data_IF_631784254658
#
_entry.id   IF_631784254658
#
_cell.length_a   1.000
_cell.length_b   1.000
_cell.length_c   1.000
_cell.angle_alpha   90.00
_cell.angle_beta   90.00
_cell.angle_gamma   90.00
#
_symmetry.space_group_name_H-M   'P 1'
#
loop_
_entity.id
_entity.type
_entity.pdbx_description
1 polymer ?
#
# COMPACT_ATOMS: atom_id res chain seq x y z
N UNK A 1 -11.13 19.95 2.87
CA UNK A 1 -10.37 19.27 4.20
C UNK A 1 -11.46 18.15 4.37
N UNK A 2 -11.66 16.75 4.67
CA UNK A 2 -12.63 15.92 5.05
C UNK A 2 -13.10 16.17 6.67
N UNK A 3 -14.65 16.38 6.90
CA UNK A 3 -15.02 16.43 8.12
C UNK A 3 -14.67 15.28 9.26
N UNK A 4 -14.93 15.41 10.29
CA UNK A 4 -14.50 14.33 11.53
C UNK A 4 -15.32 13.46 11.28
N UNK A 5 -17.10 13.97 11.40
CA UNK A 5 -18.00 13.33 11.34
C UNK A 5 -18.12 12.05 10.04
N UNK A 6 -17.28 12.23 8.98
CA UNK A 6 -16.93 12.12 7.64
C UNK A 6 -15.83 10.89 7.63
N UNK A 7 -15.38 10.73 8.40
CA UNK A 7 -13.78 10.27 9.10
C UNK A 7 -14.63 8.24 9.25
N UNK A 8 -13.68 7.56 8.53
CA UNK A 8 -14.41 6.04 8.58
C UNK A 8 -13.12 5.65 9.86
N UNK A 9 -11.77 5.87 10.15
CA UNK A 9 -10.99 5.56 11.35
C UNK A 9 -11.55 6.11 12.70
N UNK A 10 -11.48 6.16 13.33
CA UNK A 10 -12.66 6.79 14.59
C UNK A 10 -11.40 7.21 15.60
N UNK A 11 -10.59 6.07 15.19
CA UNK A 11 -9.31 5.63 16.31
C UNK A 11 -7.98 5.60 16.17
N UNK A 12 -7.71 6.45 14.52
CA UNK A 12 -6.53 6.25 14.00
C UNK A 12 -5.38 6.77 14.86
N UNK A 13 -5.41 7.76 15.70
CA UNK A 13 -4.50 7.80 16.63
C UNK A 13 -4.55 7.25 17.93
N UNK A 14 -4.70 6.19 18.40
CA UNK A 14 -5.67 5.60 19.55
C UNK A 14 -5.91 6.59 20.65
N UNK A 15 -6.47 7.35 20.28
CA UNK A 15 -7.09 8.75 21.79
C UNK A 15 -8.26 7.98 22.30
N UNK A 16 -9.00 6.86 21.62
CA UNK A 16 -10.24 6.14 21.92
C UNK A 16 -9.76 4.72 22.69
N UNK A 17 -10.07 3.89 23.82
CA UNK A 17 -10.35 2.15 23.73
C UNK A 17 -10.66 1.99 22.59
N UNK A 18 -9.71 1.06 22.35
CA UNK A 18 -9.46 -0.09 21.32
C UNK A 18 -9.87 -1.19 21.40
N UNK A 19 -10.52 -1.55 23.06
CA UNK A 19 -11.38 -3.03 22.97
C UNK A 19 -12.99 -2.73 22.03
N UNK A 20 -13.17 -4.39 22.22
CA UNK A 20 -14.34 -4.27 21.59
C UNK A 20 -15.55 -3.48 22.21
N UNK A 21 -15.32 -3.05 23.61
CA UNK A 21 -16.48 -2.45 23.91
C UNK A 21 -16.06 -0.88 23.42
N UNK A 22 -15.01 -0.35 23.43
CA UNK A 22 -14.97 0.86 22.94
C UNK A 22 -14.98 0.88 21.33
N UNK A 23 -14.99 0.18 20.53
CA UNK A 23 -14.95 0.28 19.40
C UNK A 23 -16.44 -0.09 18.69
N UNK A 24 -17.06 -0.75 19.99
CA UNK A 24 -18.90 -1.22 19.22
C UNK A 24 -19.67 0.37 20.22
N UNK A 25 -18.79 0.87 20.99
CA UNK A 25 -19.55 2.48 21.00
C UNK A 25 -18.99 3.51 19.79
N UNK A 26 -17.97 3.35 19.05
CA UNK A 26 -17.96 4.04 17.94
C UNK A 26 -18.87 3.62 16.63
N UNK A 27 -20.09 3.07 17.03
CA UNK A 27 -20.82 1.96 15.85
C UNK A 27 -20.62 0.64 15.44
N UNK A 28 -18.99 0.42 15.56
CA UNK A 28 -18.36 -0.59 14.59
C UNK A 28 -18.86 -2.15 15.71
N UNK A 29 -19.43 -2.81 14.47
CA UNK A 29 -20.19 -4.22 14.72
C UNK A 29 -21.50 -4.14 14.61
N UNK A 30 -22.57 -2.49 14.88
CA UNK A 30 -23.39 -2.04 14.47
C UNK A 30 -24.34 -2.07 12.99
N UNK A 31 -25.57 -2.99 12.84
CA UNK A 31 -25.98 -3.78 12.13
C UNK A 31 -25.31 -4.99 10.94
N UNK A 32 -24.34 -5.15 11.21
CA UNK A 32 -23.58 -6.36 10.66
C UNK A 32 -24.35 -7.35 10.18
N UNK A 33 -25.10 -8.14 10.93
CA UNK A 33 -26.43 -8.93 10.36
C UNK A 33 -27.21 -8.51 9.30
N UNK A 34 -27.45 -7.24 9.72
CA UNK A 34 -28.29 -7.07 8.76
C UNK A 34 -27.92 -6.43 7.52
N UNK A 35 -26.37 -6.09 7.41
CA UNK A 35 -25.71 -5.91 6.05
C UNK A 35 -25.45 -7.40 5.52
N UNK A 36 -25.21 -8.51 6.39
CA UNK A 36 -25.41 -9.97 5.64
C UNK A 36 -26.33 -9.94 5.33
N UNK A 37 -27.50 -10.09 5.60
CA UNK A 37 -28.93 -10.38 4.79
C UNK A 37 -29.06 -9.58 3.89
N UNK A 38 -28.55 -8.80 3.30
CA UNK A 38 -28.36 -8.11 1.93
C UNK A 38 -28.48 -9.20 0.63
N UNK A 39 -27.35 -9.96 0.97
CA UNK A 39 -26.93 -10.79 0.23
C UNK A 39 -25.94 -10.58 -0.09
N UNK A 40 -25.34 -11.38 -0.84
CA UNK A 40 -23.52 -11.09 -1.37
C UNK A 40 -23.59 -10.49 -2.57
N UNK A 41 -24.52 -10.72 -3.41
CA UNK A 41 -24.33 -9.59 -4.80
C UNK A 41 -25.03 -8.32 -4.46
N UNK A 42 -25.89 -8.14 -3.71
CA UNK A 42 -25.86 -6.91 -3.13
C UNK A 42 -24.79 -5.97 -2.61
N UNK A 43 -23.94 -6.80 -1.75
CA UNK A 43 -22.76 -6.34 -1.10
C UNK A 43 -21.65 -5.87 -2.23
N UNK A 44 -21.56 -6.78 -2.83
CA UNK A 44 -20.66 -6.72 -4.12
C UNK A 44 -20.55 -5.36 -4.97
N UNK A 45 -22.26 -5.49 -5.45
CA UNK A 45 -22.57 -4.49 -5.98
C UNK A 45 -22.42 -3.32 -5.50
N UNK A 46 -23.21 -2.82 -3.92
CA UNK A 46 -22.40 -1.63 -3.57
C UNK A 46 -21.15 -1.46 -2.87
N UNK A 47 -20.28 -2.20 -3.00
CA UNK A 47 -18.58 -1.70 -3.21
C UNK A 47 -18.03 -1.74 -4.29
N UNK A 48 -18.72 -2.13 -5.86
CA UNK A 48 -18.28 -1.33 -7.26
C UNK A 48 -18.96 -0.29 -7.36
N UNK A 49 -20.22 -0.05 -6.90
CA UNK A 49 -21.01 1.57 -6.93
C UNK A 49 -20.16 2.49 -6.53
N UNK A 50 -19.99 1.89 -5.39
CA UNK A 50 -19.01 2.58 -4.25
C UNK A 50 -17.59 3.18 -4.98
N UNK A 51 -17.05 3.09 -5.89
CA UNK A 51 -15.83 3.33 -6.76
C UNK A 51 -14.61 3.16 -5.72
N UNK A 52 -15.18 2.23 -4.82
CA UNK A 52 -13.40 1.72 -4.11
C UNK A 52 -12.65 1.03 -4.48
N UNK A 53 -11.37 1.52 -5.08
CA UNK A 53 -10.21 1.07 -5.24
C UNK A 53 -9.03 0.03 -4.27
N UNK A 54 -8.47 -0.48 -4.73
CA UNK A 54 -7.52 -1.07 -3.75
C UNK A 54 -6.88 0.13 -3.01
N UNK A 55 -6.38 -0.28 -1.91
CA UNK A 55 -5.60 0.39 -1.21
C UNK A 55 -4.22 0.54 -0.91
N UNK A 56 -3.60 -0.92 -1.26
CA UNK A 56 -2.50 -1.45 -1.21
C UNK A 56 -1.43 -1.23 -2.20
N UNK A 57 -1.96 -0.21 -3.34
CA UNK A 57 -0.92 0.09 -4.19
C UNK A 57 -1.39 0.37 -5.56
N UNK A 58 -2.28 -0.81 -6.15
CA UNK A 58 -2.36 -0.81 -7.94
C UNK A 58 -3.23 -0.45 -7.76
N UNK A 59 -4.41 0.08 -6.87
CA UNK A 59 -5.66 0.66 -7.06
C UNK A 59 -6.67 0.08 -7.99
N UNK A 60 -6.73 -1.24 -8.00
CA UNK A 60 -7.26 -2.36 -8.84
C UNK A 60 -8.97 -1.64 -7.60
N UNK A 61 -9.85 -1.58 -8.70
CA UNK A 61 -11.51 -1.81 -7.95
C UNK A 61 -11.68 -3.02 -7.10
N UNK A 62 -11.99 -3.00 -6.27
CA UNK A 62 -12.29 -3.59 -4.81
C UNK A 62 -13.42 -4.97 -5.14
N UNK A 63 -14.67 -4.50 -5.48
CA UNK A 63 -15.67 -4.72 -5.78
C UNK A 63 -15.82 -5.39 -6.86
N UNK A 64 -14.66 -5.28 -8.10
CA UNK A 64 -14.37 -5.88 -9.54
C UNK A 64 -13.96 -6.97 -8.98
N UNK A 65 -12.68 -6.91 -7.99
CA UNK A 65 -11.93 -8.31 -8.04
C UNK A 65 -12.58 -9.38 -7.05
N UNK A 66 -13.36 -9.02 -5.86
CA UNK A 66 -14.58 -9.69 -5.73
C UNK A 66 -15.80 -10.49 -6.33
N UNK A 67 -16.21 -10.14 -7.30
CA UNK A 67 -16.71 -10.70 -8.14
C UNK A 67 -15.99 -11.71 -9.78
N UNK A 68 -15.09 -11.88 -9.44
CA UNK A 68 -14.23 -13.13 -9.78
C UNK A 68 -14.06 -14.13 -9.26
N UNK A 69 -14.44 -14.00 -7.95
CA UNK A 69 -14.59 -15.94 -6.88
C UNK A 69 -15.72 -15.90 -7.42
N UNK A 70 -16.09 -17.80 -7.14
CA UNK A 70 -16.65 -18.52 -8.14
C UNK A 70 -17.95 -18.04 -7.42
N UNK A 71 -18.93 -18.11 -8.44
CA UNK A 71 -20.66 -17.77 -7.38
C UNK A 71 -20.90 -19.50 -6.72
N UNK A 72 -20.64 -20.26 -7.14
CA UNK A 72 -21.03 -21.31 -6.86
C UNK A 72 -19.82 -22.47 -6.40
N UNK A 73 -19.74 -23.42 -5.11
CA UNK A 73 -18.92 -23.95 -4.72
C UNK A 73 -18.69 -25.41 -5.73
N UNK A 74 -16.78 -25.10 -6.01
CA UNK A 74 -16.77 -26.59 -6.77
C UNK A 74 -16.82 -28.21 -5.72
N UNK A 75 -16.70 -27.77 -4.71
CA UNK A 75 -16.34 -28.85 -3.48
C UNK A 75 -15.28 -28.08 -2.67
N UNK A 76 -14.17 -27.01 -3.21
CA UNK A 76 -13.00 -26.78 -2.55
C UNK A 76 -13.60 -25.68 -1.55
N UNK A 77 -12.83 -25.17 -0.79
CA UNK A 77 -13.02 -24.05 0.15
C UNK A 77 -12.48 -22.66 -0.28
N UNK A 78 -13.40 -21.68 -0.42
CA UNK A 78 -13.15 -19.99 -0.65
C UNK A 78 -12.38 -19.69 0.57
N UNK A 79 -10.82 -18.85 0.05
CA UNK A 79 -10.52 -17.84 1.14
C UNK A 79 -10.41 -16.71 0.57
N UNK A 80 -10.78 -15.25 1.50
CA UNK A 80 -10.16 -14.65 1.71
C UNK A 80 -8.67 -14.05 2.13
N UNK A 81 -7.81 -13.53 1.62
CA UNK A 81 -6.23 -13.46 2.40
C UNK A 81 -6.38 -11.93 2.48
N UNK A 82 -5.91 -11.83 3.67
CA UNK A 82 -5.44 -9.84 3.79
C UNK A 82 -4.11 -9.74 3.90
N UNK A 83 -3.81 -8.70 3.42
CA UNK A 83 -2.40 -8.14 3.05
C UNK A 83 -2.20 -7.41 3.89
N UNK A 84 -1.74 -7.49 5.44
CA UNK A 84 -0.64 -7.16 6.10
C UNK A 84 0.59 -6.89 6.23
N UNK A 85 1.40 -7.09 5.08
CA UNK A 85 2.87 -7.15 4.96
C UNK A 85 2.99 -5.43 4.13
N UNK A 86 2.74 -4.80 5.51
CA UNK A 86 3.07 -3.55 4.84
C UNK A 86 4.63 -3.14 4.97
N UNK A 87 5.68 -3.55 4.04
CA UNK A 87 7.10 -3.04 3.70
C UNK A 87 7.32 -2.36 2.80
N UNK A 88 6.31 -1.51 1.88
CA UNK A 88 6.51 -0.17 1.15
C UNK A 88 7.28 0.62 2.17
N UNK A 89 8.81 1.39 1.98
CA UNK A 89 9.55 2.49 2.66
C UNK A 89 8.65 3.68 2.11
N UNK A 90 8.07 4.53 3.58
CA UNK A 90 8.01 5.30 3.80
C UNK A 90 6.33 5.06 4.16
N UNK A 91 5.46 3.95 4.14
CA UNK A 91 4.04 3.35 4.56
C UNK A 91 3.86 2.93 5.88
N UNK A 92 3.15 3.23 6.30
CA UNK A 92 2.67 3.16 7.50
C UNK A 92 1.41 2.91 8.20
N UNK A 93 0.33 3.11 7.09
CA UNK A 93 -1.26 3.49 7.53
C UNK A 93 -1.87 2.21 7.92
N UNK A 94 -1.77 1.17 7.69
CA UNK A 94 -1.86 -0.24 7.87
C UNK A 94 -1.33 -0.33 9.33
N UNK A 95 -0.63 -0.44 9.78
CA UNK A 95 -0.11 -0.09 10.81
C UNK A 95 -1.10 -0.27 12.14
N UNK A 96 -1.13 1.86 11.90
CA UNK A 96 -2.32 2.16 12.72
C UNK A 96 -3.63 2.24 12.61
N UNK A 97 -4.55 1.66 11.68
CA UNK A 97 -5.33 0.32 11.80
C UNK A 97 -5.45 -0.62 12.70
N UNK A 98 -4.28 -1.30 12.99
CA UNK A 98 -4.00 -2.81 13.10
C UNK A 98 -3.76 -2.10 14.85
N UNK A 99 -3.14 -1.32 15.29
CA UNK A 99 -2.78 -1.10 16.69
C UNK A 99 -3.83 -0.42 17.10
N UNK A 100 -4.70 0.59 16.44
CA UNK A 100 -5.93 1.11 17.35
C UNK A 100 -7.68 0.82 17.14
N UNK A 101 -8.03 0.61 15.46
CA UNK A 101 -8.90 0.21 15.41
C UNK A 101 -9.09 -1.21 14.37
N UNK A 102 -8.77 -1.97 15.11
CA UNK A 102 -8.78 -3.29 14.65
C UNK A 102 -10.01 -4.13 14.70
N UNK A 103 -10.88 -3.34 15.10
CA UNK A 103 -12.40 -4.29 15.37
C UNK A 103 -12.78 -3.29 13.97
N UNK A 104 -12.70 -2.68 12.73
CA UNK A 104 -13.41 -2.21 11.99
C UNK A 104 -12.53 -3.07 10.50
N UNK A 105 -11.25 -3.71 10.70
CA UNK A 105 -10.62 -4.46 10.25
C UNK A 105 -11.66 -6.24 9.75
N UNK A 106 -11.80 -6.58 11.52
CA UNK A 106 -11.81 -7.58 11.90
C UNK A 106 -13.44 -8.19 11.04
N UNK A 107 -14.79 -6.90 11.24
CA UNK A 107 -16.07 -6.93 10.70
C UNK A 107 -15.60 -6.56 9.62
N UNK A 108 -15.08 -6.06 8.90
CA UNK A 108 -14.68 -5.83 7.26
C UNK A 108 -14.69 -7.65 6.55
N UNK A 109 -13.68 -8.30 7.53
CA UNK A 109 -13.26 -9.67 6.79
C UNK A 109 -14.60 -10.10 6.96
N UNK A 110 -15.21 -10.25 7.98
CA UNK A 110 -16.35 -11.09 8.09
C UNK A 110 -17.28 -10.85 6.81
N UNK A 111 -17.62 -9.64 6.60
CA UNK A 111 -18.64 -8.80 5.35
C UNK A 111 -17.58 -9.38 4.11
N UNK A 112 -16.66 -9.29 4.12
CA UNK A 112 -16.00 -9.59 2.52
C UNK A 112 -15.78 -10.94 2.50
N UNK A 113 -15.74 -11.70 3.04
CA UNK A 113 -15.67 -13.23 3.22
C UNK A 113 -17.26 -13.45 2.45
N UNK A 114 -18.19 -13.31 3.64
CA UNK A 114 -19.12 -13.59 3.17
C UNK A 114 -19.51 -13.28 2.04
N UNK A 115 -19.57 -11.83 1.35
CA UNK A 115 -19.83 -11.42 -0.30
C UNK A 115 -19.15 -12.66 -1.25
N UNK A 116 -17.85 -13.06 -0.84
CA UNK A 116 -16.98 -13.93 -1.44
C UNK A 116 -17.45 -15.13 -1.23
N UNK A 117 -18.40 -16.10 -0.58
CA UNK A 117 -18.27 -16.73 -0.33
C UNK A 117 -17.13 -18.17 0.32
N UNK A 118 -16.65 -17.46 1.58
CA UNK A 118 -15.49 -17.94 1.66
C UNK A 118 -15.36 -17.96 3.49
N UNK A 119 -15.47 -19.07 4.15
CA UNK A 119 -15.49 -19.60 5.92
C UNK A 119 -14.67 -18.97 6.52
N UNK A 120 -13.17 -18.60 5.84
CA UNK A 120 -12.09 -18.56 6.25
C UNK A 120 -11.40 -17.46 5.83
N UNK A 121 -10.83 -16.83 6.56
CA UNK A 121 -9.77 -15.62 6.23
C UNK A 121 -8.63 -15.98 6.78
N UNK A 122 -7.43 -15.22 6.62
CA UNK A 122 -5.92 -15.11 7.01
C UNK A 122 -6.05 -13.53 6.77
N UNK A 123 -5.68 -13.23 8.06
CA UNK A 123 -4.71 -11.78 7.66
C UNK A 123 -2.84 -11.88 8.17
N UNK A 124 -2.06 -11.99 6.80
CA UNK A 124 -0.77 -12.11 7.17
C UNK A 124 -0.20 -11.00 7.29
N UNK A 125 0.65 -11.27 8.28
CA UNK A 125 0.93 -9.67 9.42
C UNK A 125 2.75 -9.80 9.29
N UNK A 126 2.97 -8.28 8.54
CA UNK A 126 4.64 -8.32 8.58
C UNK A 126 5.31 -8.83 10.20
N UNK A 127 6.68 -9.83 9.67
CA UNK A 127 6.99 -10.20 10.72
C UNK A 127 7.96 -9.27 11.84
N UNK A 128 8.17 -7.80 11.41
CA UNK A 128 8.43 -6.71 12.36
C UNK A 128 7.07 -6.35 13.34
N UNK A 129 6.09 -6.29 12.49
CA UNK A 129 4.56 -5.74 13.27
C UNK A 129 4.39 -6.46 15.01
N UNK A 130 5.36 -7.07 15.58
CA UNK A 130 5.43 -7.40 17.10
C UNK A 130 3.49 -6.73 17.91
N UNK A 131 4.09 -5.26 18.15
CA UNK A 131 2.32 -5.16 18.74
C UNK A 131 1.72 -4.61 17.92
N UNK A 132 1.29 -4.93 16.48
CA UNK A 132 0.78 -4.58 16.16
C UNK A 132 -0.20 -6.47 15.85
N UNK A 133 0.65 -7.24 15.60
CA UNK A 133 0.26 -8.82 16.17
C UNK A 133 -0.65 -8.72 17.19
N UNK A 134 -0.20 -8.16 18.30
CA UNK A 134 -0.61 -8.60 19.65
C UNK A 134 -1.99 -7.79 19.59
N UNK A 135 -1.83 -6.83 19.59
CA UNK A 135 -3.15 -6.04 19.30
C UNK A 135 -4.56 -6.52 18.53
N UNK A 136 -3.83 -6.78 17.13
CA UNK A 136 -5.01 -7.69 16.37
C UNK A 136 -5.45 -8.69 16.85
N UNK A 137 -4.56 -9.87 17.53
CA UNK A 137 -4.33 -11.35 17.84
C UNK A 137 -5.81 -11.12 19.21
N UNK A 138 -5.58 -10.02 20.32
CA UNK A 138 -6.35 -9.88 20.99
C UNK A 138 -7.92 -9.37 21.11
N UNK A 139 -8.17 -8.14 19.59
CA UNK A 139 -8.90 -7.73 19.03
C UNK A 139 -10.32 -9.13 18.92
N UNK A 140 -9.47 -10.31 17.88
CA UNK A 140 -9.67 -11.33 17.52
C UNK A 140 -10.53 -12.21 18.35
N UNK A 141 -9.41 -12.39 19.83
CA UNK A 141 -10.03 -13.77 20.62
C UNK A 141 -10.89 -12.13 21.08
N UNK A 142 -11.07 -11.27 21.62
CA UNK A 142 -12.41 -10.80 22.16
C UNK A 142 -13.98 -10.74 21.41
N UNK A 143 -13.83 -10.74 19.95
CA UNK A 143 -14.36 -11.19 18.87
C UNK A 143 -15.53 -12.54 18.80
N UNK A 144 -14.13 -13.59 19.11
CA UNK A 144 -14.48 -14.85 19.36
C UNK A 144 -15.22 -15.07 20.61
N UNK A 145 -14.86 -14.68 21.77
CA UNK A 145 -15.70 -14.56 22.58
C UNK A 145 -16.84 -13.96 22.97
N UNK A 146 -17.11 -12.29 22.05
CA UNK A 146 -18.23 -12.15 21.88
C UNK A 146 -19.63 -12.77 20.79
N UNK A 147 -18.88 -14.39 20.22
CA UNK A 147 -19.74 -14.77 19.24
C UNK A 147 -19.90 -13.44 17.98
N UNK A 148 -18.77 -13.08 17.72
CA UNK A 148 -18.73 -12.37 16.08
C UNK A 148 -18.01 -12.96 16.04
N UNK A 149 -17.48 -13.30 15.66
CA UNK A 149 -16.24 -15.11 14.84
C UNK A 149 -16.84 -16.43 15.19
N UNK A 150 -16.63 -17.17 14.95
CA UNK A 150 -17.06 -18.65 14.58
C UNK A 150 -17.86 -19.22 13.93
N UNK A 151 -18.93 -20.15 14.68
CA UNK A 151 -20.49 -20.51 14.45
C UNK A 151 -21.30 -19.26 14.42
N UNK A 152 -21.98 -19.28 13.07
CA UNK A 152 -23.14 -18.32 13.59
C UNK A 152 -23.01 -16.58 13.84
N UNK A 153 -21.32 -16.17 12.83
CA UNK A 153 -20.86 -15.11 13.57
C UNK A 153 -21.76 -14.11 13.14
N UNK A 154 -21.57 -13.01 14.53
CA UNK A 154 -22.31 -11.69 14.42
C UNK A 154 -23.99 -12.02 14.26
N UNK A 155 -24.55 -13.47 14.72
CA UNK A 155 -25.86 -13.82 14.43
C UNK A 155 -26.27 -13.47 12.82
N UNK A 156 -25.95 -13.72 12.02
CA UNK A 156 -25.90 -13.62 10.54
C UNK A 156 -26.23 -14.94 10.00
N UNK A 157 -26.16 -15.97 10.69
CA UNK A 157 -26.20 -17.33 10.17
C UNK A 157 -25.20 -17.71 9.15
N UNK A 158 -24.30 -17.18 9.38
CA UNK A 158 -23.02 -17.55 8.98
C UNK A 158 -22.09 -18.15 9.27
N UNK A 159 -21.19 -18.82 9.20
CA UNK A 159 -19.92 -19.67 10.11
C UNK A 159 -18.51 -18.81 9.44
N UNK A 160 -17.89 -18.15 10.48
CA UNK A 160 -16.74 -17.66 9.79
C UNK A 160 -15.49 -17.65 10.92
N UNK A 161 -14.77 -18.33 10.06
CA UNK A 161 -13.23 -18.20 11.33
C UNK A 161 -11.91 -17.26 10.30
N UNK A 162 -11.56 -16.39 11.69
CA UNK A 162 -10.50 -15.39 10.95
C UNK A 162 -9.00 -16.22 12.01
N UNK A 163 -8.05 -16.27 11.08
CA UNK A 163 -6.65 -16.90 11.37
C UNK A 163 -6.02 -15.34 10.85
N UNK A 164 -4.55 -15.08 12.31
CA UNK A 164 -3.78 -14.17 12.16
C UNK A 164 -2.42 -15.35 12.13
N UNK A 165 -1.89 -14.97 10.91
CA UNK A 165 -0.26 -15.50 10.61
C UNK A 165 0.48 -14.44 10.21
N UNK A 166 1.47 -15.10 11.05
CA UNK A 166 2.66 -13.79 11.08
C UNK A 166 3.98 -14.62 10.07
N UNK A 167 4.10 -12.87 9.25
CA UNK A 167 5.39 -13.06 8.41
C UNK A 167 6.40 -13.44 9.16
N UNK A 168 7.74 -13.56 8.01
CA UNK A 168 8.95 -13.17 8.58
C UNK A 168 9.77 -12.48 8.07
N UNK A 169 9.29 -10.93 7.43
CA UNK A 169 9.87 -9.72 7.55
C UNK A 169 10.57 -9.60 5.46
N UNK A 170 9.62 -10.49 5.04
CA UNK A 170 10.11 -10.43 3.69
C UNK A 170 9.61 -9.37 2.96
N UNK A 171 10.12 -8.01 2.09
CA UNK A 171 8.97 -7.10 1.21
C UNK A 171 8.08 -8.12 0.05
N UNK A 172 8.98 -9.28 -0.26
CA UNK A 172 8.49 -9.79 -1.49
C UNK A 172 7.13 -10.32 -0.90
N UNK A 173 7.14 -10.48 0.18
CA UNK A 173 5.59 -10.86 0.69
C UNK A 173 4.53 -10.26 0.85
N UNK A 174 4.40 -9.08 0.35
CA UNK A 174 3.77 -8.19 -0.09
C UNK A 174 3.28 -8.38 -1.48
N UNK A 175 3.77 -9.33 -2.47
CA UNK A 175 2.88 -9.54 -3.44
C UNK A 175 1.94 -10.45 -3.31
N UNK A 176 0.90 -10.47 -4.17
CA UNK A 176 -0.12 -11.64 -3.38
C UNK A 176 0.55 -12.80 -3.63
N UNK A 177 0.58 -13.44 -4.28
CA UNK A 177 1.14 -14.79 -4.95
C UNK A 177 2.29 -15.72 -3.90
N UNK A 178 3.29 -14.18 -3.77
CA UNK A 178 4.42 -14.57 -3.02
C UNK A 178 3.84 -15.01 -1.50
N UNK A 179 2.82 -14.21 -1.08
CA UNK A 179 2.12 -13.67 0.23
C UNK A 179 1.87 -15.20 0.29
N UNK A 180 0.82 -15.77 -0.88
CA UNK A 180 0.31 -17.33 -0.79
C UNK A 180 1.50 -18.74 -0.64
N UNK A 181 2.47 -18.27 -1.32
CA UNK A 181 3.35 -19.30 -1.18
C UNK A 181 3.87 -19.25 0.27
N UNK A 182 4.52 -18.27 0.99
CA UNK A 182 5.11 -18.23 2.20
C UNK A 182 3.35 -18.71 3.33
N UNK A 183 2.21 -18.12 2.80
CA UNK A 183 1.33 -18.83 3.73
C UNK A 183 1.42 -20.42 3.54
N UNK A 184 1.50 -21.11 2.78
CA UNK A 184 1.74 -22.45 2.08
C UNK A 184 2.70 -22.89 2.93
N UNK A 185 3.75 -22.24 3.96
CA UNK A 185 4.68 -22.48 4.37
C UNK A 185 5.96 -22.72 3.22
N UNK A 186 5.91 -22.15 2.69
CA UNK A 186 6.98 -22.13 1.02
C UNK A 186 8.10 -20.78 0.80
N UNK A 187 8.77 -20.90 0.30
CA UNK A 187 9.55 -19.81 -0.06
C UNK A 187 8.66 -18.72 -0.49
N UNK A 188 8.84 -17.31 -0.22
CA UNK A 188 7.58 -16.56 -0.43
C UNK A 188 8.20 -15.72 -1.95
N UNK A 189 8.11 -16.90 -3.09
CA UNK A 189 8.37 -16.51 -4.68
C UNK A 189 6.81 -16.26 -5.02
N UNK A 190 7.14 -15.48 -5.90
CA UNK A 190 5.42 -14.74 -6.91
C UNK A 190 5.56 -15.88 -7.61
N UNK A 191 4.24 -16.21 -8.15
CA UNK A 191 3.26 -17.45 -9.36
C UNK A 191 3.60 -16.50 -10.32
N UNK A 192 3.69 -17.57 -11.67
CA UNK A 192 3.12 -16.78 -13.13
C UNK A 192 1.35 -16.81 -12.74
N UNK A 193 1.18 -15.81 -13.60
CA UNK A 193 -0.45 -15.47 -13.85
C UNK A 193 -0.62 -15.92 -15.21
N UNK A 194 -1.59 -16.46 -16.00
CA UNK A 194 -2.44 -17.57 -15.18
C UNK A 194 -2.01 -18.97 -14.75
N UNK A 195 -2.44 -19.55 -13.60
CA UNK A 195 -3.96 -19.09 -13.06
C UNK A 195 -3.69 -17.68 -11.64
N UNK A 196 -4.76 -17.10 -11.85
CA UNK A 196 -4.76 -16.03 -11.16
C UNK A 196 -5.42 -16.89 -9.77
N UNK A 197 -5.62 -16.21 -8.29
CA UNK A 197 -5.54 -16.48 -7.28
C UNK A 197 -7.41 -17.02 -7.24
N UNK A 198 -8.08 -15.97 -7.79
CA UNK A 198 -9.65 -16.13 -7.77
C UNK A 198 -10.16 -17.88 -8.50
N UNK A 199 -9.24 -18.37 -8.82
CA UNK A 199 -9.23 -19.99 -9.23
C UNK A 199 -8.69 -20.91 -9.01
N UNK A 200 -7.28 -20.37 -8.43
CA UNK A 200 -6.19 -21.10 -8.22
C UNK A 200 -5.23 -20.16 -6.72
N UNK A 201 -5.73 -19.98 -5.86
CA UNK A 201 -4.58 -19.38 -4.64
C UNK A 201 -4.13 -20.16 -3.56
N UNK A 202 -4.67 -19.83 -2.43
CA UNK A 202 -4.48 -20.47 -1.19
C UNK A 202 -4.89 -21.97 -1.63
N UNK A 203 -3.62 -22.85 -1.43
CA UNK A 203 -3.81 -24.57 -1.40
C UNK A 203 -4.20 -24.70 -2.46
N UNK A 204 -4.15 -24.13 -3.89
CA UNK A 204 -5.19 -24.66 -5.11
C UNK A 204 -6.39 -23.87 -4.89
N UNK A 205 -6.94 -23.38 -3.98
CA UNK A 205 -8.27 -23.17 -3.75
C UNK A 205 -8.79 -21.94 -4.56
N UNK A 206 -9.92 -21.03 -4.70
CA UNK A 206 -10.14 -19.82 -4.94
C UNK A 206 -10.00 -18.98 -4.17
N UNK A 207 -9.28 -17.86 -4.40
CA UNK A 207 -8.85 -17.25 -3.28
C UNK A 207 -8.70 -15.37 -3.49
N UNK A 208 -9.38 -14.30 -3.02
CA UNK A 208 -8.83 -13.13 -2.74
C UNK A 208 -8.11 -12.50 -1.71
N UNK A 209 -7.07 -11.75 -2.53
CA UNK A 209 -6.03 -11.20 -1.93
C UNK A 209 -6.26 -8.86 -1.65
N UNK A 210 -6.87 -9.00 -0.44
CA UNK A 210 -6.77 -7.42 -0.28
C UNK A 210 -5.94 -6.72 0.79
N UNK A 211 -5.81 -5.85 0.64
CA UNK A 211 -5.01 -5.10 1.59
C UNK A 211 -5.65 -4.85 2.82
N UNK A 212 -5.40 -4.69 4.09
CA UNK A 212 -5.77 -3.94 5.12
C UNK A 212 -7.02 -2.50 5.00
N UNK A 213 -6.20 -1.99 4.33
CA UNK A 213 -7.40 -0.58 4.83
C UNK A 213 -8.28 -0.73 3.29
N UNK A 214 -8.27 -1.64 2.31
CA UNK A 214 -9.21 -1.65 1.54
C UNK A 214 -10.31 -2.74 2.32
N UNK A 215 -10.33 -3.63 3.19
CA UNK A 215 -11.18 -4.14 3.78
C UNK A 215 -11.56 -3.38 4.98
N UNK A 216 -10.73 -2.65 5.82
CA UNK A 216 -11.57 -2.02 6.63
C UNK A 216 -12.18 -0.87 6.65
N UNK A 217 -12.36 -0.46 5.12
CA UNK A 217 -13.25 0.68 4.74
C UNK A 217 -14.92 0.26 4.56
N UNK A 218 -14.62 -1.62 4.27
CA UNK A 218 -15.99 -1.47 3.94
C UNK A 218 -17.22 -1.45 4.86
N UNK A 219 -17.21 -1.87 5.65
CA UNK A 219 -18.39 -1.65 7.17
C UNK A 219 -19.18 -0.78 6.77
N UNK A 220 -18.19 0.50 7.01
CA UNK A 220 -18.88 2.07 6.50
C UNK A 220 -19.69 2.30 5.53
N UNK A 221 -18.59 1.74 4.28
CA UNK A 221 -19.29 1.97 3.23
C UNK A 221 -20.80 1.38 3.38
N UNK A 222 -20.74 0.01 3.44
CA UNK A 222 -22.07 -0.65 3.50
C UNK A 222 -23.24 0.10 4.55
N UNK A 223 -22.72 0.53 5.30
CA UNK A 223 -23.80 1.58 6.58
C UNK A 223 -24.20 2.89 5.87
N UNK A 224 -23.48 3.46 5.22
CA UNK A 224 -23.50 5.29 5.01
C UNK A 224 -24.16 5.05 3.51
N UNK A 225 -23.82 4.23 2.37
CA UNK A 225 -24.08 3.39 1.66
C UNK A 225 -23.05 4.06 0.41
N UNK A 226 -23.43 3.45 -0.83
CA UNK A 226 -22.08 4.00 -1.79
C UNK A 226 -22.11 5.14 -2.50
N UNK A 227 -23.14 5.84 -2.44
CA UNK A 227 -23.28 7.38 -3.19
C UNK A 227 -22.47 8.25 -1.85
N UNK A 228 -22.59 7.88 -0.50
CA UNK A 228 -21.84 8.41 0.27
C UNK A 228 -20.68 8.43 0.48
N UNK A 229 -20.08 7.44 -0.13
CA UNK A 229 -18.30 7.23 -0.50
C UNK A 229 -17.70 7.70 -2.17
N UNK A 230 -18.92 7.61 -2.46
CA UNK A 230 -18.61 8.23 -4.07
C UNK A 230 -18.59 9.62 -3.87
N UNK A 231 -19.06 10.22 -2.74
CA UNK A 231 -19.58 11.87 -3.11
C UNK A 231 -17.51 12.16 -2.21
N UNK A 232 -17.00 11.79 -2.30
CA UNK A 232 -15.21 12.17 -1.96
C UNK A 232 -14.80 11.85 -3.64
N UNK A 233 -13.93 12.70 -3.29
CA UNK A 233 -12.59 12.75 -4.65
C UNK A 233 -13.01 13.39 -6.30
N UNK A 234 -12.69 12.62 -7.12
CA UNK A 234 -13.36 13.19 -8.26
C UNK A 234 -13.84 11.71 -8.83
N UNK A 235 -14.47 11.56 -10.37
CA UNK A 235 -14.51 10.26 -10.47
C UNK A 235 -13.70 9.53 -10.96
N UNK A 236 -13.76 8.04 -10.94
CA UNK A 236 -12.68 6.89 -11.03
C UNK A 236 -11.51 6.94 -9.47
N UNK A 237 -11.59 8.36 -8.52
CA UNK A 237 -10.68 8.33 -7.87
C UNK A 237 -11.49 8.69 -6.41
N UNK A 238 -12.56 7.91 -6.15
CA UNK A 238 -13.61 8.80 -4.95
C UNK A 238 -13.23 7.84 -3.61
N UNK A 239 -13.99 8.17 -2.65
CA UNK A 239 -13.57 7.89 -1.51
C UNK A 239 -13.08 8.72 -0.53
N UNK A 240 -12.03 8.26 0.61
CA UNK A 240 -11.53 8.77 1.54
C UNK A 240 -9.97 7.67 1.02
N UNK A 241 -8.85 8.50 1.96
CA UNK A 241 -7.76 7.55 1.82
C UNK A 241 -6.66 7.21 3.17
N UNK A 242 -6.27 6.71 3.50
CA UNK A 242 -5.04 6.89 4.68
C UNK A 242 -3.85 7.52 3.50
N UNK A 243 -3.44 8.92 3.71
CA UNK A 243 -2.41 9.24 3.76
C UNK A 243 -1.00 9.48 4.79
N UNK A 244 0.08 8.19 4.40
CA UNK A 244 0.93 8.35 5.12
C UNK A 244 2.03 9.67 5.07
N UNK A 245 2.93 10.59 5.87
CA UNK A 245 3.58 12.08 5.34
C UNK A 245 4.93 12.02 6.34
N UNK A 246 5.92 12.09 5.31
CA UNK A 246 7.10 12.12 6.15
C UNK A 246 8.02 12.47 5.52
N UNK A 247 9.43 12.58 5.58
CA UNK A 247 10.61 13.52 4.92
C UNK A 247 10.77 15.04 6.02
N UNK A 248 10.69 16.49 5.01
CA UNK A 248 10.78 17.50 5.56
C UNK A 248 9.68 18.19 5.69
N UNK A 249 8.42 17.67 5.97
CA UNK A 249 7.75 18.45 7.18
C UNK A 249 7.74 18.57 8.60
N UNK A 250 7.14 19.43 8.68
CA UNK A 250 6.99 20.14 10.22
C UNK A 250 6.17 19.08 11.32
N UNK A 251 5.24 18.52 10.97
CA UNK A 251 5.18 17.45 11.66
C UNK A 251 4.78 16.32 10.96
N UNK A 252 5.43 14.62 10.93
CA UNK A 252 4.82 13.95 10.05
C UNK A 252 3.78 13.46 10.53
N UNK A 253 2.81 12.23 9.97
CA UNK A 253 1.67 12.29 10.16
C UNK A 253 1.01 11.24 8.85
N UNK A 254 0.03 10.08 10.02
CA UNK A 254 -0.49 9.07 8.94
C UNK A 254 -2.48 10.21 9.16
N UNK A 255 -2.66 10.42 8.08
CA UNK A 255 -3.96 11.18 7.88
C UNK A 255 -5.36 10.03 6.96
N UNK A 256 -6.24 10.35 7.45
CA UNK A 256 -7.54 10.36 6.68
C UNK A 256 -7.99 11.26 6.27
N UNK A 257 -7.82 11.68 4.74
CA UNK A 257 -8.65 12.78 3.75
C UNK A 257 -9.03 11.81 2.95
N UNK A 258 -9.78 13.04 2.35
CA UNK A 258 -10.91 12.60 0.62
C UNK A 258 -9.35 12.53 -0.35
N UNK A 259 -9.83 11.60 -1.16
CA UNK A 259 -9.12 11.67 -2.56
C UNK A 259 -9.30 12.57 -3.32
N UNK A 260 -8.15 12.93 -3.84
CA UNK A 260 -7.78 13.77 -4.69
C UNK A 260 -7.77 15.00 -4.34
N UNK A 261 -7.51 15.30 -3.19
CA UNK A 261 -6.71 16.77 -2.22
C UNK A 261 -5.52 16.76 -2.67
N UNK A 262 -5.50 18.39 -3.50
CA UNK A 262 -4.43 18.87 -3.59
C UNK A 262 -2.94 18.49 -2.77
N UNK A 263 -2.01 18.27 -3.09
CA UNK A 263 -0.94 18.17 -2.11
C UNK A 263 -0.50 19.44 -1.60
N UNK A 264 -0.28 20.71 -1.69
CA UNK A 264 0.09 21.87 -0.77
C UNK A 264 -1.09 21.65 0.21
N UNK A 265 -2.36 21.27 -0.20
CA UNK A 265 -3.62 21.76 0.73
C UNK A 265 -3.37 20.14 1.97
N UNK A 266 -2.73 19.10 1.17
CA UNK A 266 -2.78 18.09 2.21
C UNK A 266 -1.35 18.33 3.48
N UNK A 267 -0.30 19.10 2.63
CA UNK A 267 0.56 19.17 3.82
C UNK A 267 0.42 20.57 4.66
N UNK A 268 0.11 21.58 4.07
CA UNK A 268 -0.37 22.61 5.07
C UNK A 268 -1.18 22.24 6.28
N UNK A 269 -2.62 21.69 5.63
CA UNK A 269 -3.63 21.52 6.85
C UNK A 269 -3.08 20.58 7.98
N UNK A 270 -2.59 19.12 7.53
CA UNK A 270 -2.24 18.31 8.61
C UNK A 270 -1.00 18.01 8.98
N UNK A 271 0.49 18.44 8.38
CA UNK A 271 1.67 18.41 8.49
C UNK A 271 2.15 19.72 9.14
N UNK A 272 1.39 21.34 9.21
CA UNK A 272 1.84 22.17 9.08
C UNK A 272 2.53 22.73 8.17
N UNK A 273 2.61 21.90 6.79
CA UNK A 273 3.78 22.44 5.59
C UNK A 273 5.13 21.64 5.66
N UNK A 274 5.87 22.06 5.00
CA UNK A 274 7.13 22.25 4.71
C UNK A 274 7.93 22.67 5.36
N UNK A 275 9.16 22.22 5.79
CA UNK A 275 10.50 23.24 6.58
C UNK A 275 11.13 23.90 5.61
N UNK A 276 10.91 25.27 5.83
CA UNK A 276 11.44 26.30 4.99
C UNK A 276 10.05 26.61 4.13
N UNK A 277 9.26 26.16 4.22
CA UNK A 277 8.07 26.76 3.56
C UNK A 277 7.76 25.90 2.26
N UNK A 278 6.76 26.22 1.41
CA UNK A 278 6.57 25.79 0.39
C UNK A 278 7.60 25.74 -0.69
N UNK A 279 8.06 26.76 -0.69
CA UNK A 279 9.13 27.08 -2.08
C UNK A 279 10.52 25.85 -2.07
N UNK A 280 11.03 25.70 -0.88
CA UNK A 280 11.86 24.84 -0.21
C UNK A 280 11.68 23.06 -0.19
N UNK A 281 10.69 22.76 -1.07
CA UNK A 281 10.84 21.51 -1.91
C UNK A 281 11.41 21.48 -3.16
N UNK A 282 12.33 20.38 -2.94
CA UNK A 282 13.06 19.94 -4.11
C UNK A 282 12.46 18.92 -5.26
N UNK A 283 12.03 17.86 -4.43
CA UNK A 283 10.84 16.82 -4.73
C UNK A 283 10.37 15.91 -3.79
N UNK A 284 8.91 15.47 -4.20
CA UNK A 284 8.01 14.29 -3.62
C UNK A 284 8.22 12.90 -3.98
N UNK A 285 7.98 12.22 -2.92
CA UNK A 285 8.10 11.16 -3.76
C UNK A 285 6.25 10.90 -2.93
N UNK A 286 5.33 10.54 -4.15
CA UNK A 286 3.83 10.58 -3.95
C UNK A 286 3.15 9.39 -3.06
N UNK A 287 3.65 8.52 -3.55
CA UNK A 287 3.19 7.20 -3.11
C UNK A 287 4.06 6.00 -2.58
N UNK A 288 5.19 6.13 -1.72
CA UNK A 288 5.88 4.90 -1.32
C UNK A 288 7.06 4.72 -2.18
N UNK A 289 8.06 4.03 -1.86
CA UNK A 289 9.24 4.00 -3.00
C UNK A 289 9.50 3.76 -4.03
N UNK A 290 8.50 2.66 -5.07
CA UNK A 290 8.03 2.01 -5.53
C UNK A 290 7.65 2.90 -6.79
N UNK A 291 7.61 4.71 -6.63
CA UNK A 291 7.05 5.09 -7.60
C UNK A 291 7.63 6.10 -7.91
N UNK A 292 8.25 7.14 -9.39
CA UNK A 292 8.92 8.31 -9.68
C UNK A 292 8.37 9.50 -9.11
N UNK A 293 9.55 9.80 -8.17
CA UNK A 293 9.07 11.19 -8.01
C UNK A 293 9.04 12.21 -8.58
N UNK A 294 8.43 13.27 -7.79
CA UNK A 294 7.61 14.41 -8.21
C UNK A 294 8.55 15.68 -8.02
N UNK A 295 8.91 16.77 -9.42
CA UNK A 295 9.67 18.22 -8.89
C UNK A 295 8.82 18.82 -8.71
N UNK A 296 9.83 19.92 -8.20
CA UNK A 296 8.91 21.31 -7.45
C UNK A 296 7.72 21.64 -8.53
N UNK A 297 7.97 22.03 -9.31
CA UNK A 297 6.80 22.56 -10.65
C UNK A 297 5.87 21.55 -10.39
N UNK A 298 5.50 20.00 -10.75
CA UNK A 298 4.86 18.87 -10.85
C UNK A 298 4.20 18.93 -9.32
N UNK A 299 4.70 19.65 -7.95
CA UNK A 299 3.90 19.67 -6.87
C UNK A 299 3.26 20.51 -6.74
N UNK A 300 3.32 21.87 -7.71
CA UNK A 300 2.37 22.81 -7.25
C UNK A 300 1.11 22.69 -7.79
N UNK A 301 0.71 22.09 -8.77
CA UNK A 301 -0.46 21.33 -9.25
C UNK A 301 -0.87 20.03 -8.37
N UNK A 302 -0.17 19.58 -7.80
CA UNK A 302 -0.57 17.66 -7.57
C UNK A 302 -1.71 17.54 -6.97
N UNK A 303 -2.11 16.51 -7.69
CA UNK A 303 -3.90 16.33 -7.08
C UNK A 303 -3.52 14.56 -6.69
N UNK A 304 -3.49 14.33 -5.81
CA UNK A 304 -3.24 13.31 -4.67
C UNK A 304 -4.33 12.13 -5.26
N UNK A 305 -4.11 11.16 -6.01
CA UNK A 305 -5.03 10.75 -6.98
C UNK A 305 -4.57 9.32 -8.03
N UNK A 306 -4.92 8.88 -8.21
CA UNK A 306 -4.51 7.96 -9.12
C UNK A 306 -4.34 8.19 -11.05
N UNK A 307 -5.08 8.84 -11.46
CA UNK A 307 -5.14 9.25 -12.11
C UNK A 307 -4.43 10.30 -12.51
N UNK A 308 -4.36 11.46 -11.95
CA UNK A 308 -3.49 12.45 -12.04
C UNK A 308 -2.28 12.56 -11.82
N UNK A 309 -2.00 11.83 -11.42
CA UNK A 309 -0.03 10.85 -10.46
C UNK A 309 0.03 9.95 -11.59
N UNK A 310 -0.43 9.28 -12.29
CA UNK A 310 -0.40 8.41 -13.48
C UNK A 310 0.07 8.79 -14.73
N UNK A 311 -0.64 10.57 -14.83
CA UNK A 311 -0.58 11.19 -15.93
C UNK A 311 0.62 12.25 -16.05
N UNK A 312 1.40 12.47 -14.59
CA UNK A 312 2.66 12.53 -14.35
C UNK A 312 3.99 12.04 -14.34
N UNK A 313 3.65 10.73 -14.98
CA UNK A 313 4.85 9.35 -14.90
C UNK A 313 4.85 9.13 -13.68
N UNK A 314 4.17 8.86 -12.42
CA UNK A 314 4.27 8.82 -11.49
C UNK A 314 3.37 8.14 -10.98
N UNK A 315 2.50 7.40 -9.38
CA UNK A 315 1.55 7.20 -9.16
C UNK A 315 1.50 7.59 -7.75
N UNK A 316 0.31 7.16 -7.24
CA UNK A 316 -0.77 6.87 -6.05
C UNK A 316 0.13 6.24 -5.05
N UNK A 317 0.12 4.68 -5.76
CA UNK A 317 1.02 3.93 -4.73
C UNK A 317 0.13 3.39 -3.30
N UNK A 318 0.76 3.58 -2.03
CA UNK A 318 0.09 3.63 -0.81
C UNK A 318 0.17 4.52 -0.54
N UNK A 319 -0.07 5.67 -1.20
CA UNK A 319 -0.18 6.88 -0.27
C UNK A 319 0.87 7.57 0.62
N UNK A 320 2.40 7.01 0.50
CA UNK A 320 2.91 7.42 1.30
C UNK A 320 3.95 8.88 0.63
N UNK A 321 3.96 10.00 1.16
CA UNK A 321 3.97 10.80 0.85
C UNK A 321 5.58 11.07 1.17
N UNK A 322 6.70 11.35 0.79
CA UNK A 322 7.98 11.51 1.19
C UNK A 322 8.62 12.71 0.50
N UNK A 323 8.35 14.17 1.79
CA UNK A 323 9.02 15.44 1.18
C UNK A 323 10.74 15.66 1.00
N UNK A 324 10.54 16.05 0.06
CA UNK A 324 12.51 16.13 0.05
C UNK A 324 13.07 17.65 0.11
N UNK A 325 13.26 18.49 0.89
CA UNK A 325 13.44 19.91 0.37
C UNK A 325 15.38 20.32 0.05
N UNK A 326 15.04 21.28 -0.27
CA UNK A 326 16.56 21.47 -1.02
C UNK A 326 17.98 20.97 -0.89
N UNK A 327 18.13 20.94 0.63
CA UNK A 327 19.13 20.24 1.20
C UNK A 327 19.04 18.94 1.14
N UNK A 328 18.16 18.13 0.10
CA UNK A 328 18.44 16.65 -0.23
C UNK A 328 19.42 16.28 -0.90
N UNK A 329 19.75 15.56 -0.89
CA UNK A 329 20.89 14.97 -2.19
C UNK A 329 19.97 13.88 -2.40
N UNK A 330 19.18 13.72 -3.47
CA UNK A 330 18.44 13.41 -4.47
C UNK A 330 18.62 11.82 -4.81
N UNK A 331 19.99 11.95 -5.72
CA UNK A 331 20.85 10.97 -5.95
C UNK A 331 21.42 10.08 -4.95
N UNK A 332 21.58 10.26 -3.94
CA UNK A 332 21.62 9.18 -2.53
C UNK A 332 20.80 8.95 -2.28
N UNK A 333 19.50 9.54 -2.38
CA UNK A 333 18.34 9.13 -1.99
C UNK A 333 17.47 7.74 -2.66
N UNK A 334 17.96 8.07 -3.98
CA UNK A 334 16.91 7.09 -4.98
C UNK A 334 18.33 5.60 -4.79
N UNK A 335 19.34 6.07 -4.76
CA UNK A 335 20.42 5.12 -4.68
C UNK A 335 20.23 4.64 -2.99
N UNK A 336 19.77 4.99 -2.17
CA UNK A 336 19.03 4.17 -0.93
C UNK A 336 18.20 3.25 -1.40
N UNK A 337 16.84 3.58 -2.23
CA UNK A 337 16.14 2.68 -2.91
C UNK A 337 16.68 1.61 -3.86
N UNK A 338 17.47 1.63 -4.80
CA UNK A 338 17.62 1.10 -5.78
C UNK A 338 18.89 -0.23 -4.41
N UNK A 339 19.32 0.13 -3.31
CA UNK A 339 20.11 -0.64 -2.09
C UNK A 339 19.09 -1.76 -1.80
N UNK A 340 17.91 -1.23 -1.54
CA UNK A 340 16.77 -1.71 -1.28
C UNK A 340 15.93 -2.34 -2.14
N UNK A 341 16.10 -2.70 -3.03
CA UNK A 341 15.06 -3.32 -4.17
C UNK A 341 16.24 -4.39 -4.34
N UNK A 342 17.55 -4.27 -4.64
CA UNK A 342 18.18 -5.38 -4.87
C UNK A 342 18.37 -5.92 -3.55
N UNK A 343 18.18 -6.38 -2.42
CA UNK A 343 18.05 -6.90 -0.69
C UNK A 343 17.24 -7.71 -0.96
N UNK A 344 15.80 -7.16 -1.49
CA UNK A 344 14.15 -7.65 -1.49
C UNK A 344 13.77 -8.53 -2.61
N UNK A 345 14.86 -8.40 -3.44
CA UNK A 345 14.84 -9.45 -4.97
C UNK A 345 14.52 -10.43 -4.33
N UNK A 346 13.41 -11.04 -4.60
CA UNK A 346 13.48 -13.13 -4.13
C UNK A 346 14.61 -14.18 -4.97
N UNK A 347 15.04 -13.65 -6.23
CA UNK A 347 16.24 -13.80 -6.92
C UNK A 347 15.23 -14.96 -7.82
N UNK A 348 14.23 -15.00 -8.17
CA UNK A 348 12.90 -16.20 -8.99
C UNK A 348 13.77 -15.89 -10.24
N UNK A 349 13.29 -14.32 -10.91
CA UNK A 349 13.49 -13.91 -12.40
C UNK A 349 14.77 -12.98 -12.60
N UNK A 350 15.03 -13.63 -13.94
CA UNK A 350 16.50 -13.09 -14.17
C UNK A 350 16.92 -11.68 -14.15
N UNK A 351 15.53 -11.03 -14.94
CA UNK A 351 15.84 -9.59 -15.11
C UNK A 351 15.74 -8.79 -14.08
N UNK A 352 15.30 -9.54 -12.94
CA UNK A 352 15.11 -8.54 -11.33
C UNK A 352 16.22 -9.13 -10.82
N UNK A 353 16.85 -10.58 -10.95
CA UNK A 353 17.73 -10.95 -9.83
C UNK A 353 19.04 -10.51 -10.20
N UNK A 354 19.52 -9.96 -11.22
CA UNK A 354 20.73 -9.80 -11.86
C UNK A 354 20.43 -7.98 -12.22
N UNK A 355 19.68 -7.53 -12.79
CA UNK A 355 19.14 -5.93 -13.04
C UNK A 355 18.98 -5.50 -11.74
N UNK A 356 18.82 -5.62 -10.72
CA UNK A 356 19.01 -4.80 -9.91
C UNK A 356 20.05 -4.48 -9.24
N UNK A 357 20.86 -5.85 -9.26
CA UNK A 357 21.94 -5.32 -9.04
C UNK A 357 22.91 -4.61 -9.30
N UNK A 358 22.74 -4.70 -11.21
CA UNK A 358 23.10 -3.95 -11.64
C UNK A 358 22.84 -2.41 -11.41
N UNK A 359 21.78 -2.00 -11.54
CA UNK A 359 21.58 -0.68 -11.32
C UNK A 359 21.86 -0.18 -9.92
N UNK A 360 21.76 -1.03 -8.86
CA UNK A 360 22.35 -0.43 -7.55
C UNK A 360 24.03 0.15 -8.13
N UNK A 361 24.82 -1.33 -8.45
CA UNK A 361 26.24 -1.03 -8.72
C UNK A 361 26.72 0.33 -9.44
N UNK A 362 25.85 0.89 -10.63
CA UNK A 362 26.29 2.26 -10.76
C UNK A 362 25.32 3.07 -10.42
N UNK A 363 24.07 3.08 -9.85
CA UNK A 363 23.48 4.75 -8.71
C UNK A 363 24.76 4.86 -7.55
N UNK A 364 25.56 3.20 -7.26
CA UNK A 364 26.43 3.65 -6.15
C UNK A 364 27.49 4.69 -7.07
N UNK A 365 28.16 3.97 -7.79
CA UNK A 365 29.12 5.24 -8.77
C UNK A 365 28.36 6.92 -9.05
N UNK A 366 27.41 6.89 -9.49
CA UNK A 366 26.54 7.93 -9.56
C UNK A 366 26.75 8.87 -8.19
N UNK A 367 26.21 8.53 -6.89
CA UNK A 367 26.37 8.98 -5.91
C UNK A 367 28.08 9.28 -5.72
N UNK A 368 29.19 8.81 -6.24
CA UNK A 368 30.32 8.98 -5.67
C UNK A 368 30.92 9.69 -6.52
N UNK A 369 30.22 9.78 -7.89
CA UNK A 369 30.55 10.85 -9.21
C UNK A 369 31.75 10.31 -9.65
N UNK A 370 31.67 8.63 -9.75
CA UNK A 370 32.79 7.67 -10.41
C UNK A 370 32.73 7.45 -11.82
N UNK A 371 31.34 7.38 -12.12
CA UNK A 371 30.66 7.23 -13.29
C UNK A 371 30.99 8.22 -14.32
N UNK A 372 30.74 7.73 -15.78
CA UNK A 372 31.11 8.35 -16.99
C UNK A 372 29.42 9.26 -17.22
N UNK A 373 29.59 10.09 -18.09
CA UNK A 373 28.40 10.71 -18.22
C UNK A 373 27.26 9.68 -18.97
N UNK A 374 27.67 8.93 -19.77
CA UNK A 374 27.41 7.90 -20.86
C UNK A 374 26.65 6.92 -20.18
N UNK A 375 27.03 6.30 -18.76
CA UNK A 375 26.26 5.57 -18.18
C UNK A 375 24.80 5.95 -17.47
N UNK A 376 24.59 7.08 -17.64
CA UNK A 376 23.31 7.09 -17.15
C UNK A 376 22.33 7.40 -18.22
N UNK A 377 22.56 7.00 -19.40
CA UNK A 377 22.14 6.69 -20.46
C UNK A 377 21.59 5.02 -20.84
N UNK A 378 23.14 4.20 -20.25
CA UNK A 378 23.53 2.89 -19.92
C UNK A 378 22.11 1.96 -18.79
N UNK A 379 22.27 3.02 -17.49
CA UNK A 379 21.23 2.68 -16.45
C UNK A 379 20.03 3.12 -17.21
N UNK A 380 19.53 3.85 -17.46
CA UNK A 380 18.08 4.36 -18.22
C UNK A 380 17.65 2.92 -19.20
N UNK A 381 18.79 2.50 -20.02
CA UNK A 381 18.81 1.52 -20.72
C UNK A 381 18.38 0.05 -19.97
N UNK A 382 19.28 -0.06 -19.46
CA UNK A 382 19.26 -1.66 -18.28
C UNK A 382 17.80 -1.24 -17.52
N UNK A 383 17.25 0.06 -16.90
CA UNK A 383 15.70 -0.15 -16.24
C UNK A 383 15.05 -0.95 -17.26
N UNK A 384 14.83 -0.29 -18.54
CA UNK A 384 14.00 -0.60 -19.17
C UNK A 384 13.77 -2.30 -19.63
N UNK A 385 15.04 -2.80 -19.69
CA UNK A 385 15.21 -4.30 -19.39
C UNK A 385 14.77 -4.57 -18.17
N UNK A 386 14.42 -4.30 -17.24
CA UNK A 386 13.92 -5.15 -15.90
C UNK A 386 12.39 -4.49 -15.46
N UNK A 387 12.00 -3.63 -16.03
CA UNK A 387 10.48 -3.34 -16.55
C UNK A 387 9.60 -3.71 -17.24
N UNK A 388 8.54 -4.60 -16.74
CA UNK A 388 7.80 -5.38 -17.67
C UNK A 388 8.27 -6.71 -18.01
N UNK A 389 9.65 -7.03 -17.48
CA UNK A 389 10.28 -8.35 -17.68
C UNK A 389 10.86 -9.54 -17.05
N UNK A 390 9.80 -9.25 -15.72
CA UNK A 390 9.66 -9.90 -14.39
C UNK A 390 8.65 -10.41 -14.11
N UNK A 391 8.41 -11.55 -12.78
CA UNK A 391 7.54 -12.11 -12.53
C UNK A 391 6.36 -11.38 -11.67
N UNK A 392 6.65 -10.10 -11.57
CA UNK A 392 6.01 -9.38 -10.46
C UNK A 392 6.41 -7.98 -10.73
N UNK A 393 5.60 -6.98 -10.18
CA UNK A 393 6.00 -5.53 -10.03
C UNK A 393 7.05 -4.97 -9.52
N UNK A 394 8.05 -6.33 -8.64
CA UNK A 394 8.80 -5.72 -7.74
C UNK A 394 10.35 -5.28 -8.98
N UNK A 395 10.22 -5.73 -10.03
CA UNK A 395 11.19 -5.16 -11.27
C UNK A 395 11.02 -3.37 -11.37
N UNK A 396 9.86 -3.20 -11.83
CA UNK A 396 8.74 -2.13 -12.09
C UNK A 396 9.15 -1.22 -10.91
N UNK A 397 8.96 -1.69 -9.55
CA UNK A 397 9.20 -0.52 -8.51
C UNK A 397 10.93 -0.61 -8.41
N UNK A 398 11.95 -1.50 -8.47
CA UNK A 398 13.07 -1.11 -8.31
C UNK A 398 13.53 0.15 -9.80
N UNK A 399 12.93 0.09 -11.24
CA UNK A 399 13.52 0.73 -12.21
C UNK A 399 12.68 2.13 -12.30
N UNK A 400 11.73 2.12 -11.62
CA UNK A 400 10.94 3.43 -11.69
C UNK A 400 11.41 4.29 -11.10
N UNK A 401 11.84 4.53 -9.75
CA UNK A 401 12.34 5.41 -8.99
C UNK A 401 13.65 5.97 -9.97
N UNK A 402 14.99 5.55 -10.53
CA UNK A 402 16.03 5.73 -11.20
C UNK A 402 14.98 6.32 -12.44
N UNK A 403 14.15 5.90 -13.22
CA UNK A 403 13.83 6.33 -14.63
C UNK A 403 13.35 8.05 -14.28
N UNK A 404 12.61 7.83 -12.42
CA UNK A 404 12.21 9.51 -12.22
C UNK A 404 12.90 10.38 -12.02
N UNK A 405 14.45 9.64 -11.42
CA UNK A 405 15.21 10.49 -11.33
C UNK A 405 16.18 10.97 -12.15
N UNK A 406 16.36 10.50 -12.89
CA UNK A 406 17.31 10.64 -14.39
C UNK A 406 16.41 11.79 -15.18
N UNK A 407 15.75 11.47 -15.43
CA UNK A 407 13.96 12.59 -15.97
C UNK A 407 14.04 13.50 -15.44
N UNK A 408 14.26 14.25 -14.15
CA UNK A 408 14.10 15.30 -13.47
C UNK A 408 15.36 15.61 -13.32
N UNK A 409 16.21 14.84 -12.80
CA UNK A 409 17.96 15.88 -11.90
C UNK A 409 18.79 15.30 -12.69
N UNK A 410 19.11 14.98 -14.27
CA UNK A 410 20.13 14.53 -15.09
C UNK A 410 21.22 15.86 -14.84
N UNK A 411 21.01 16.49 -15.49
CA UNK A 411 22.09 17.93 -14.82
C UNK A 411 22.68 17.51 -13.76
N UNK A 412 22.07 17.84 -12.65
CA UNK A 412 22.49 17.20 -10.80
C UNK A 412 23.61 15.71 -10.89
N UNK A 413 23.04 15.00 -12.07
CA UNK A 413 24.07 13.89 -11.83
C UNK A 413 25.50 14.04 -12.19
N UNK A 414 25.26 14.93 -13.64
CA UNK A 414 26.42 15.18 -14.52
C UNK A 414 27.36 16.18 -13.82
N UNK A 415 26.78 17.31 -13.07
CA UNK A 415 27.22 18.39 -12.57
C UNK A 415 28.20 17.20 -11.28
N UNK A 416 27.58 16.54 -11.02
CA UNK A 416 28.30 15.80 -9.81
C UNK A 416 29.80 14.62 -10.37
N UNK A 417 29.08 14.24 -11.71
CA UNK A 417 30.40 13.25 -12.26
C UNK A 417 31.73 14.78 -12.49
N UNK A 418 31.15 15.66 -13.32
CA UNK A 418 31.89 16.80 -13.84
C UNK A 418 33.03 17.44 -12.23
N UNK A 419 32.22 17.76 -11.22
CA UNK A 419 32.76 18.11 -9.96
C UNK A 419 34.11 17.17 -9.72
N UNK A 420 33.81 15.71 -9.50
CA UNK A 420 34.81 15.24 -8.97
C UNK A 420 36.03 14.88 -9.87
N UNK A 421 35.56 14.96 -11.42
CA UNK A 421 36.64 15.09 -12.67
C UNK A 421 37.73 15.99 -12.55
N UNK A 422 37.08 16.97 -11.49
CA UNK A 422 37.47 18.53 -11.50
C UNK A 422 38.67 18.94 -10.16
N UNK A 423 38.44 17.85 -9.41
CA UNK A 423 38.70 17.57 -8.01
C UNK A 423 37.91 18.49 -6.99
N UNK A 424 36.54 19.68 -7.55
CA UNK A 424 35.72 20.43 -6.44
C UNK A 424 35.30 19.43 -5.92
N UNK A 425 35.22 18.09 -5.39
CA UNK A 425 34.54 16.84 -4.47
C UNK A 425 35.44 16.49 -4.04
N UNK A 426 36.23 16.55 -2.89
CA UNK A 426 36.79 15.20 -1.67
C UNK A 426 35.73 14.07 -1.92
N UNK A 427 36.32 12.69 -1.96
CA UNK A 427 35.97 11.28 -1.58
C UNK A 427 34.83 11.68 -0.17
N UNK A 428 33.61 11.81 -0.89
CA UNK A 428 32.30 11.82 0.40
C UNK A 428 32.68 10.44 0.61
N UNK A 429 32.76 10.20 1.89
CA UNK A 429 32.65 8.84 2.77
C UNK A 429 31.05 7.99 2.29
N UNK A 430 31.33 7.39 2.08
CA UNK A 430 30.43 6.15 1.97
C UNK A 430 30.19 5.70 3.17
N UNK A 431 29.68 6.63 3.99
CA UNK A 431 28.69 5.23 5.31
C UNK A 431 27.57 5.48 5.62
#
# INVERSE_FOLDING_TARGET
>A
MLKDQDRIFTNLYGMHDRSLKGAMKRGHWNGTAEIIKRGRDTIIEQVKASGLRGRGGAGFPTGLKWSFMPKQSDGRPSYLVVNADESEPGTCKDREIMRHDPHTLIEGCLIASFAMNANTCYIYIRGEYIREREALQAAIDECYDAGLLGKNAAKSGWDFDLYLHHGAGAYICGEETALLESLEGKKGMPRMKPPFPAGSGLYGCPTTVNNVESIAVVPTILRRGADWFAGFGRPNNTGTKLFGISGHVINPCVVEEAMSIPLKELLELHCGGVRGGWDNIKAVIPGGSSVPLLTKAQCDDAIMDFDWLREQRSGLGTAAVIVMDQSTDVIKAIWRLSKFYKHESCGQCTPCREGTGWMMRVMDRLVRGEAEVEEIDMLLSVTKQVEGHTICALGDAAAWPIQGLIRAFRDEIEDRIKAKRTGRISAVAAE
#
